data_IF_162738791678
#
_entry.id   IF_162738791678
#
_cell.length_a   1.000
_cell.length_b   1.000
_cell.length_c   1.000
_cell.angle_alpha   90.00
_cell.angle_beta   90.00
_cell.angle_gamma   90.00
#
_symmetry.space_group_name_H-M   'P 1'
#
loop_
_entity.id
_entity.type
_entity.pdbx_description
1 polymer ?
#
# COMPACT_ATOMS: atom_id res chain seq x y z
N UNK A 1 -26.39 19.83 -4.08
CA UNK A 1 -25.60 20.90 -4.00
C UNK A 1 -25.08 21.52 -5.05
N UNK A 2 -25.66 20.57 -6.53
CA UNK A 2 -25.37 21.16 -7.92
C UNK A 2 -25.97 23.10 -7.55
N UNK A 3 -24.98 23.96 -8.69
CA UNK A 3 -25.23 25.08 -8.35
C UNK A 3 -24.83 26.42 -7.25
N UNK A 4 -24.53 25.11 -6.03
CA UNK A 4 -23.36 26.16 -4.58
C UNK A 4 -22.16 25.69 -4.60
N UNK A 5 -21.63 24.65 -5.20
CA UNK A 5 -20.35 24.04 -5.30
C UNK A 5 -20.06 23.96 -6.92
N UNK A 6 -18.44 24.37 -7.40
CA UNK A 6 -17.70 23.99 -8.78
C UNK A 6 -17.74 22.57 -8.92
N UNK A 7 -17.65 22.11 -10.23
CA UNK A 7 -18.36 20.87 -10.42
C UNK A 7 -16.95 20.12 -10.55
N UNK A 8 -16.22 20.40 -10.41
CA UNK A 8 -14.70 19.74 -9.96
C UNK A 8 -14.54 19.40 -8.64
N UNK A 9 -15.36 20.27 -7.77
CA UNK A 9 -15.37 20.18 -6.53
C UNK A 9 -16.69 18.90 -5.64
N UNK A 10 -17.52 19.18 -6.61
CA UNK A 10 -18.59 18.49 -6.12
C UNK A 10 -18.74 16.76 -6.48
N UNK A 11 -17.80 16.36 -7.96
CA UNK A 11 -18.30 15.23 -8.41
C UNK A 11 -16.50 14.92 -8.57
N UNK A 12 -15.85 15.20 -7.84
CA UNK A 12 -14.24 14.62 -7.38
C UNK A 12 -14.38 13.09 -6.67
N UNK A 13 -13.40 12.68 -7.33
CA UNK A 13 -13.01 11.33 -6.87
C UNK A 13 -12.83 11.36 -5.24
N UNK A 14 -13.42 10.42 -4.13
CA UNK A 14 -13.03 10.55 -2.96
C UNK A 14 -11.59 9.92 -2.76
N UNK A 15 -11.09 10.67 -2.24
CA UNK A 15 -9.77 9.84 -1.67
C UNK A 15 -10.00 9.00 -0.37
N UNK A 16 -8.78 8.35 -0.52
CA UNK A 16 -8.90 7.75 0.70
C UNK A 16 -7.97 8.49 1.87
N UNK A 17 -7.96 8.14 3.50
CA UNK A 17 -7.33 9.34 4.39
C UNK A 17 -5.65 8.83 4.18
N UNK A 18 -5.00 7.72 3.79
CA UNK A 18 -3.93 7.67 3.18
C UNK A 18 -3.42 8.40 2.21
N UNK A 19 -4.35 8.41 1.36
CA UNK A 19 -3.89 9.49 0.03
C UNK A 19 -4.28 11.06 -0.05
N UNK A 20 -5.45 11.26 0.90
CA UNK A 20 -5.24 12.62 1.27
C UNK A 20 -4.20 13.23 1.44
N UNK A 21 -3.11 12.98 2.30
CA UNK A 21 -1.71 13.65 2.62
C UNK A 21 -1.24 13.85 1.41
N UNK A 22 -1.50 13.26 0.26
CA UNK A 22 -0.79 13.95 -1.10
C UNK A 22 0.19 12.34 -1.23
N UNK A 23 -0.09 12.43 -2.91
CA UNK A 23 1.01 11.04 -3.56
C UNK A 23 2.36 11.53 -3.32
N UNK A 24 2.99 12.97 -3.52
CA UNK A 24 4.28 12.98 -3.21
C UNK A 24 4.52 12.65 -2.03
N UNK A 25 4.16 12.08 -0.74
CA UNK A 25 4.32 11.35 0.51
C UNK A 25 4.47 10.16 0.07
N UNK A 26 3.50 9.35 -0.71
CA UNK A 26 4.02 8.01 -1.02
C UNK A 26 5.11 7.55 -1.83
N UNK A 27 5.55 8.52 -3.14
CA UNK A 27 6.87 8.88 -3.79
C UNK A 27 7.87 8.98 -3.11
N UNK A 28 8.00 9.70 -2.07
CA UNK A 28 9.11 10.23 -1.09
C UNK A 28 9.22 9.14 -0.67
N UNK A 29 8.41 8.26 0.40
CA UNK A 29 9.32 7.98 0.85
C UNK A 29 9.70 6.09 0.20
N UNK A 30 8.74 5.92 -0.31
CA UNK A 30 9.64 4.81 -1.92
C UNK A 30 10.57 4.95 -2.31
N UNK A 31 11.46 6.14 -2.22
CA UNK A 31 12.53 6.62 -3.21
C UNK A 31 13.08 6.95 -1.93
N UNK A 32 13.24 7.21 -0.70
CA UNK A 32 13.99 6.89 0.46
C UNK A 32 14.05 5.22 0.84
N UNK A 33 13.45 4.59 1.48
CA UNK A 33 13.76 3.22 1.57
C UNK A 33 14.30 2.78 -0.18
N UNK A 34 14.11 2.89 -1.26
CA UNK A 34 15.14 2.58 -2.32
C UNK A 34 16.41 2.77 -1.84
N UNK A 35 16.94 3.67 -1.13
CA UNK A 35 18.55 4.04 -1.07
C UNK A 35 18.71 3.60 0.27
N UNK A 36 17.89 2.76 1.00
CA UNK A 36 18.16 2.64 2.32
C UNK A 36 18.31 0.82 2.40
N UNK A 37 17.41 0.47 1.16
CA UNK A 37 17.40 -1.01 0.96
C UNK A 37 17.87 -1.40 -0.28
N UNK A 38 19.25 -2.27 -0.61
CA UNK A 38 19.70 -3.05 -1.36
C UNK A 38 19.27 -4.24 -1.28
N UNK A 39 19.00 -4.34 -2.99
CA UNK A 39 18.75 -5.33 -3.81
C UNK A 39 19.00 -6.93 -3.05
N UNK A 40 19.93 -7.21 -2.69
CA UNK A 40 20.67 -7.93 -2.24
C UNK A 40 20.23 -8.22 -0.88
N UNK A 41 19.86 -7.54 0.00
CA UNK A 41 19.27 -7.44 1.58
C UNK A 41 18.13 -8.35 0.91
N UNK A 42 16.86 -7.32 -0.12
CA UNK A 42 15.58 -8.54 -0.29
C UNK A 42 15.69 -9.31 -0.75
N UNK A 43 16.92 -9.96 -1.57
CA UNK A 43 16.97 -11.29 -2.20
C UNK A 43 17.12 -12.48 -0.76
N UNK A 44 17.74 -12.02 -0.22
CA UNK A 44 18.28 -12.56 1.22
C UNK A 44 17.48 -12.31 2.42
N UNK A 45 15.90 -11.75 2.30
CA UNK A 45 15.15 -11.00 3.29
C UNK A 45 14.52 -12.91 3.57
N UNK A 46 14.04 -13.68 3.29
CA UNK A 46 14.09 -15.48 4.02
C UNK A 46 15.07 -15.68 4.96
N UNK A 47 16.45 -15.17 5.00
CA UNK A 47 17.02 -15.72 5.89
C UNK A 47 17.05 -15.22 6.96
N UNK A 48 16.64 -13.63 6.79
CA UNK A 48 16.73 -13.07 7.94
C UNK A 48 14.85 -13.17 8.50
N UNK A 49 13.88 -13.01 7.50
CA UNK A 49 12.48 -12.83 8.18
C UNK A 49 12.31 -13.90 7.68
N UNK A 50 12.12 -15.53 8.28
CA UNK A 50 11.83 -16.64 7.85
C UNK A 50 10.27 -16.60 7.91
N UNK A 51 9.30 -15.92 8.84
CA UNK A 51 7.61 -15.27 9.26
C UNK A 51 7.27 -14.53 8.54
N UNK A 52 6.47 -14.72 7.24
CA UNK A 52 6.05 -13.73 6.76
C UNK A 52 7.10 -12.46 5.85
N UNK A 53 7.62 -13.23 5.44
CA UNK A 53 9.22 -12.49 4.68
C UNK A 53 8.38 -11.58 3.58
N UNK A 54 9.50 -10.64 3.83
CA UNK A 54 9.19 -9.08 2.96
C UNK A 54 8.78 -9.21 1.38
N UNK A 55 8.46 -9.06 0.67
CA UNK A 55 8.60 -9.13 -0.58
C UNK A 55 8.67 -7.62 -1.48
N UNK A 56 9.33 -6.64 -0.83
CA UNK A 56 9.28 -5.24 -1.33
C UNK A 56 10.41 -4.57 -0.43
N UNK A 57 10.88 -3.20 -0.76
CA UNK A 57 12.20 -2.85 -0.22
C UNK A 57 11.49 -2.24 1.18
N UNK A 58 10.42 -1.70 0.97
CA UNK A 58 9.44 -0.85 2.04
C UNK A 58 9.27 -2.04 2.69
N UNK A 59 8.31 -3.18 2.46
CA UNK A 59 7.75 -4.31 3.60
C UNK A 59 9.00 -4.32 4.41
N UNK A 60 10.22 -4.74 3.59
CA UNK A 60 11.43 -4.98 4.39
C UNK A 60 12.16 -4.00 5.62
N UNK A 61 12.11 -2.40 5.04
CA UNK A 61 12.41 -1.91 5.89
C UNK A 61 11.50 -1.50 6.65
N UNK A 62 10.25 -2.08 6.84
CA UNK A 62 8.94 -1.63 8.05
C UNK A 62 9.17 -2.63 8.94
N UNK A 63 9.46 -4.47 8.46
CA UNK A 63 9.90 -4.99 9.09
C UNK A 63 11.34 -5.25 9.93
N UNK A 64 12.10 -4.29 9.42
CA UNK A 64 13.48 -4.25 10.02
C UNK A 64 13.64 -3.03 11.28
N UNK A 65 12.37 -1.99 11.53
CA UNK A 65 11.66 -1.47 12.50
C UNK A 65 10.58 -1.98 13.14
N UNK A 66 10.09 -2.95 12.44
CA UNK A 66 8.90 -3.51 13.35
C UNK A 66 9.69 -4.71 14.49
N UNK A 67 10.96 -5.65 13.96
CA UNK A 67 11.46 -6.35 14.96
C UNK A 67 12.55 -5.86 15.68
N UNK A 68 13.05 -4.74 15.46
CA UNK A 68 13.69 -3.63 16.22
C UNK A 68 12.67 -3.59 17.71
N UNK A 69 11.34 -3.08 17.67
CA UNK A 69 11.08 -2.44 18.63
C UNK A 69 10.22 -4.28 19.36
N UNK A 70 9.70 -4.89 18.52
CA UNK A 70 9.25 -6.15 18.95
C UNK A 70 10.22 -7.14 18.48
N UNK A 71 11.17 -7.62 19.07
CA UNK A 71 12.36 -8.76 18.72
C UNK A 71 11.67 -9.97 19.28
N UNK A 72 10.36 -10.53 19.77
CA UNK A 72 9.95 -11.70 19.90
C UNK A 72 9.25 -12.84 18.79
N UNK A 73 9.86 -13.83 18.37
CA UNK A 73 8.99 -14.98 17.41
C UNK A 73 7.49 -14.36 17.38
N UNK A 74 6.87 -14.49 18.38
CA UNK A 74 5.18 -14.64 18.38
C UNK A 74 4.81 -13.20 18.03
N UNK A 75 5.78 -12.04 17.80
CA UNK A 75 5.32 -11.09 17.11
C UNK A 75 5.73 -11.17 15.77
N UNK A 76 6.73 -11.75 15.48
CA UNK A 76 6.57 -12.32 13.94
C UNK A 76 5.33 -12.74 13.01
N UNK A 77 4.64 -13.68 13.64
CA UNK A 77 3.36 -14.18 13.26
C UNK A 77 2.30 -13.40 13.40
N UNK A 78 2.86 -12.30 13.87
CA UNK A 78 1.72 -11.21 13.41
C UNK A 78 1.94 -9.74 12.69
N UNK A 79 2.82 -9.88 11.92
CA UNK A 79 2.70 -9.86 10.66
C UNK A 79 1.81 -9.56 9.62
N UNK A 80 1.01 -9.55 9.08
CA UNK A 80 -0.01 -9.81 8.13
C UNK A 80 1.25 -9.64 6.81
N UNK A 81 0.92 -10.85 6.21
CA UNK A 81 1.73 -11.22 4.67
C UNK A 81 0.60 -10.68 3.73
N UNK A 82 1.31 -10.34 2.74
CA UNK A 82 0.91 -9.84 1.11
C UNK A 82 0.45 -8.20 1.12
N UNK A 83 -0.14 -7.75 -0.01
CA UNK A 83 -0.36 -6.58 -0.43
C UNK A 83 -1.32 -6.03 0.43
N UNK A 84 -0.81 -4.93 1.40
CA UNK A 84 -2.35 -4.17 2.27
C UNK A 84 -2.54 -2.89 0.92
N UNK A 85 -3.98 -3.58 0.22
CA UNK A 85 -4.63 -2.85 -0.57
C UNK A 85 -6.00 -2.76 -0.05
N UNK A 86 -6.72 -1.50 -0.54
CA UNK A 86 -7.92 -1.03 -0.02
C UNK A 86 -8.86 -2.48 -0.75
N UNK A 87 -9.67 -3.28 0.02
CA UNK A 87 -10.72 -4.13 -0.33
C UNK A 87 -9.61 -5.36 -1.07
N UNK A 88 -8.82 -5.69 0.31
CA UNK A 88 -7.75 -6.76 0.19
C UNK A 88 -7.85 -8.09 0.12
N UNK A 89 -9.32 -8.10 1.26
CA UNK A 89 -9.63 -9.37 1.94
C UNK A 89 -10.72 -10.15 0.62
N UNK A 90 -10.28 -11.68 1.08
CA UNK A 90 -10.70 -12.14 0.25
C UNK A 90 -12.51 -12.29 0.17
N UNK A 91 -13.23 -11.65 0.64
CA UNK A 91 -14.49 -11.45 0.62
C UNK A 91 -14.84 -10.10 -0.42
N UNK A 92 -13.61 -8.96 -0.24
CA UNK A 92 -13.75 -7.78 -1.11
C UNK A 92 -13.12 -8.33 -2.34
N UNK A 93 -12.42 -9.03 -2.49
CA UNK A 93 -11.60 -9.44 -4.13
C UNK A 93 -13.19 -10.35 -4.68
N UNK A 94 -13.61 -11.02 -4.14
CA UNK A 94 -15.02 -11.98 -4.44
C UNK A 94 -16.03 -11.22 -5.07
N UNK A 95 -15.95 -10.07 -4.59
CA UNK A 95 -16.79 -9.11 -5.17
C UNK A 95 -16.46 -8.12 -6.49
N UNK A 96 -15.36 -7.93 -6.54
CA UNK A 96 -14.90 -7.06 -7.54
C UNK A 96 -13.28 -7.63 -8.10
N UNK A 97 -12.98 -8.84 -9.22
CA UNK A 97 -11.88 -8.89 -9.35
C UNK A 97 -10.94 -8.00 -9.91
N UNK A 98 -11.16 -7.14 -10.53
CA UNK A 98 -10.29 -6.04 -10.83
C UNK A 98 -9.47 -5.71 -9.87
N UNK A 99 -9.32 -5.85 -8.41
CA UNK A 99 -8.52 -5.34 -7.42
C UNK A 99 -7.58 -6.53 -7.58
N UNK A 100 -7.92 -7.65 -7.84
CA UNK A 100 -6.53 -8.34 -7.43
C UNK A 100 -5.06 -8.13 -8.42
N UNK A 101 -5.46 -8.08 -9.57
CA UNK A 101 -4.26 -7.31 -10.64
C UNK A 101 -3.97 -6.07 -10.21
N UNK A 102 -4.28 -5.50 -9.23
CA UNK A 102 -3.78 -4.16 -8.92
C UNK A 102 -2.49 -3.82 -8.22
N UNK A 103 -1.41 -3.54 -8.60
CA UNK A 103 0.14 -3.09 -8.54
C UNK A 103 -0.01 -2.59 -7.53
N UNK A 104 -0.33 -1.12 -7.79
CA UNK A 104 -0.84 0.39 -6.99
C UNK A 104 -1.68 0.16 -6.41
N UNK A 105 -1.34 -0.08 -4.53
CA UNK A 105 -2.42 0.06 -3.73
C UNK A 105 -2.97 1.56 -3.33
N UNK A 106 -2.12 2.01 -3.93
CA UNK A 106 -2.88 3.47 -3.84
C UNK A 106 -4.31 3.82 -4.65
N UNK A 107 -5.12 4.61 -4.15
CA UNK A 107 -6.37 5.49 -4.93
C UNK A 107 -5.96 5.91 -5.89
N UNK A 108 -4.60 5.96 -6.76
CA UNK A 108 -4.56 6.17 -8.35
C UNK A 108 -4.80 5.19 -8.74
N UNK A 109 -4.85 4.28 -9.07
CA UNK A 109 -5.09 2.85 -9.61
C UNK A 109 -7.17 2.96 -10.14
N UNK A 110 -7.55 3.75 -9.19
CA UNK A 110 -8.88 3.82 -9.93
C UNK A 110 -9.49 4.90 -10.24
N UNK A 111 -8.58 6.53 -10.40
CA UNK A 111 -8.82 7.98 -10.75
C UNK A 111 -9.26 7.64 -12.26
N UNK A 112 -8.57 6.68 -13.10
CA UNK A 112 -9.42 6.53 -14.50
C UNK A 112 -10.89 6.31 -14.47
N UNK A 113 -11.12 5.24 -14.01
CA UNK A 113 -12.35 4.77 -13.42
C UNK A 113 -13.72 5.91 -13.36
N UNK A 114 -13.28 6.67 -12.54
CA UNK A 114 -14.17 7.90 -12.10
C UNK A 114 -14.09 9.07 -13.01
N UNK A 115 -12.91 9.43 -13.65
CA UNK A 115 -13.13 9.91 -14.85
C UNK A 115 -14.06 10.09 -16.02
N UNK A 116 -14.09 8.62 -16.40
CA UNK A 116 -14.76 7.99 -17.53
C UNK A 116 -16.44 8.17 -16.96
N UNK A 117 -16.85 8.08 -15.73
CA UNK A 117 -18.22 8.27 -15.20
C UNK A 117 -18.97 9.51 -15.41
N UNK A 118 -18.46 10.49 -15.09
CA UNK A 118 -18.87 11.62 -15.66
C UNK A 118 -18.87 12.75 -16.52
#
# INVERSE_FOLDING_TARGET
FEGYLPKEILWRQKEQFSDGVGYSWIDGLKEYVEAQVTDLQLESASHRFPVNTPDSKEAYFYRCIFEEKFPLPSAADCVIGGKSVACSTQEALAWDESFKDNADPSGRAVLSVHNESY
#
